data_IF_341479821243
#
_entry.id   IF_341479821243
#
_cell.length_a   1.000
_cell.length_b   1.000
_cell.length_c   1.000
_cell.angle_alpha   90.00
_cell.angle_beta   90.00
_cell.angle_gamma   90.00
#
_symmetry.space_group_name_H-M   'P 1'
#
loop_
_entity.id
_entity.type
_entity.pdbx_description
1 polymer ?
#
# COMPACT_ATOMS: atom_id res chain seq x y z
N UNK A 1 17.51 -30.20 30.00
CA UNK A 1 18.49 -29.23 28.58
C UNK A 1 17.76 -29.86 27.57
N UNK A 2 16.58 -30.87 26.91
CA UNK A 2 16.10 -30.93 25.90
C UNK A 2 14.62 -30.26 25.93
N UNK A 3 13.74 -30.22 27.10
CA UNK A 3 12.42 -29.53 26.89
C UNK A 3 13.03 -28.08 26.94
N UNK A 4 14.31 -27.37 27.27
CA UNK A 4 14.19 -26.06 26.45
C UNK A 4 14.72 -25.81 25.22
N UNK A 5 15.54 -27.02 24.79
CA UNK A 5 15.82 -26.83 23.19
C UNK A 5 14.54 -27.05 22.38
N UNK A 6 13.46 -27.88 22.55
CA UNK A 6 11.71 -27.72 22.36
C UNK A 6 11.70 -26.39 22.41
N UNK A 7 11.49 -25.96 23.58
CA UNK A 7 10.72 -24.46 23.71
C UNK A 7 11.93 -23.28 22.84
N UNK A 8 12.78 -23.62 22.85
CA UNK A 8 13.45 -22.37 21.96
C UNK A 8 13.29 -22.32 20.36
N UNK A 9 13.28 -23.90 20.28
CA UNK A 9 12.67 -24.15 18.37
C UNK A 9 11.49 -23.61 18.22
N UNK A 10 10.74 -23.98 19.04
CA UNK A 10 8.88 -23.12 18.94
C UNK A 10 9.25 -21.94 19.00
N UNK A 11 9.95 -21.32 19.74
CA UNK A 11 9.56 -19.76 19.74
C UNK A 11 10.23 -19.18 18.66
N UNK A 12 11.09 -20.18 17.77
CA UNK A 12 12.17 -19.84 16.22
C UNK A 12 11.09 -19.32 15.33
N UNK A 13 10.59 -20.79 15.44
CA UNK A 13 9.36 -21.29 14.61
C UNK A 13 7.93 -19.70 14.53
N UNK A 14 7.33 -19.49 15.54
CA UNK A 14 6.76 -18.58 15.77
C UNK A 14 7.09 -17.37 15.45
N UNK A 15 8.51 -17.24 15.66
CA UNK A 15 8.85 -15.50 15.43
C UNK A 15 8.82 -15.82 13.76
N UNK A 16 9.41 -16.65 13.14
CA UNK A 16 9.40 -16.72 11.71
C UNK A 16 8.35 -16.32 11.27
N UNK A 17 7.16 -17.28 11.38
CA UNK A 17 5.78 -16.77 10.96
C UNK A 17 5.27 -15.59 11.30
N UNK A 18 5.67 -15.11 12.28
CA UNK A 18 4.86 -13.69 12.69
C UNK A 18 5.90 -12.78 12.32
N UNK A 19 7.24 -12.88 11.50
CA UNK A 19 7.70 -12.29 10.43
C UNK A 19 7.29 -11.97 9.19
N UNK A 20 6.78 -13.15 8.57
CA UNK A 20 6.72 -13.44 7.39
C UNK A 20 5.27 -12.79 7.07
N UNK A 21 4.21 -13.13 8.05
CA UNK A 21 2.81 -12.18 7.81
C UNK A 21 2.98 -10.94 7.87
N UNK A 22 4.12 -10.07 8.93
CA UNK A 22 3.79 -8.78 8.63
C UNK A 22 3.89 -8.40 6.65
N UNK A 23 5.10 -8.84 6.45
CA UNK A 23 5.61 -8.31 4.78
C UNK A 23 4.03 -9.19 3.87
N UNK A 24 3.52 -9.94 4.14
CA UNK A 24 2.62 -10.59 3.38
C UNK A 24 1.29 -9.77 3.43
N UNK A 25 1.27 -9.57 4.84
CA UNK A 25 -0.23 -8.50 5.21
C UNK A 25 -0.08 -7.16 4.31
N UNK A 26 1.15 -6.72 3.95
CA UNK A 26 1.58 -5.15 3.91
C UNK A 26 1.16 -5.31 2.43
N UNK A 27 1.53 -6.12 1.57
CA UNK A 27 1.39 -6.65 -0.06
C UNK A 27 -0.08 -6.93 -0.19
N UNK A 28 -0.72 -7.50 0.70
CA UNK A 28 -2.55 -7.70 0.52
C UNK A 28 -2.99 -6.38 1.01
N UNK A 29 -2.71 -6.01 2.40
CA UNK A 29 -3.31 -4.78 1.89
C UNK A 29 -3.47 -3.34 1.05
N UNK A 30 -2.12 -3.54 0.42
CA UNK A 30 -2.31 -2.60 -1.12
C UNK A 30 -2.96 -2.98 -1.97
N UNK A 31 -3.57 -4.25 -1.81
CA UNK A 31 -4.03 -4.84 -3.04
C UNK A 31 -5.53 -4.56 -2.68
N UNK A 32 -6.43 -4.82 -1.64
CA UNK A 32 -7.06 -4.68 -1.30
C UNK A 32 -7.76 -2.86 -1.05
N UNK A 33 -6.82 -1.98 -1.23
CA UNK A 33 -7.40 -0.12 -1.20
C UNK A 33 -7.78 -0.08 -2.41
N UNK A 34 -7.74 -1.16 -3.53
CA UNK A 34 -7.86 -0.91 -4.94
C UNK A 34 -8.82 -1.34 -5.30
N UNK A 35 -9.60 -2.30 -4.90
CA UNK A 35 -10.85 -3.16 -5.13
C UNK A 35 -12.37 -2.59 -4.98
N UNK A 36 -12.64 -0.84 -4.62
CA UNK A 36 -13.63 -0.59 -4.44
C UNK A 36 -13.90 -0.03 -6.14
N UNK A 37 -15.58 -0.93 -5.92
CA UNK A 37 -15.69 -0.55 -7.72
C UNK A 37 -16.54 0.89 -7.43
N UNK A 38 -16.03 0.97 -8.47
CA UNK A 38 -16.08 2.83 -8.85
C UNK A 38 -15.42 4.65 -8.81
N UNK A 39 -13.85 3.91 -8.10
CA UNK A 39 -12.87 4.80 -8.25
C UNK A 39 -11.99 4.35 -8.38
N UNK A 40 -10.98 4.13 -8.79
CA UNK A 40 -9.19 3.81 -8.96
C UNK A 40 -8.86 4.43 -9.73
N UNK A 41 -7.42 3.97 -8.63
CA UNK A 41 -6.43 5.53 -9.46
C UNK A 41 -5.59 4.62 -11.02
N UNK A 42 -5.60 4.79 -12.25
CA UNK A 42 -4.47 4.57 -13.01
C UNK A 42 -3.60 3.78 -12.98
N UNK A 43 -2.80 4.79 -11.68
CA UNK A 43 -1.42 4.02 -11.26
C UNK A 43 -1.57 3.95 -10.00
N UNK A 44 -0.58 2.49 -9.44
CA UNK A 44 -0.06 2.45 -8.61
C UNK A 44 0.17 3.39 -7.74
N UNK A 45 0.10 3.25 -5.97
CA UNK A 45 0.05 4.14 -5.20
C UNK A 45 1.78 5.02 -4.77
N UNK A 46 2.41 4.39 -5.06
CA UNK A 46 3.67 4.86 -5.78
C UNK A 46 4.19 6.00 -6.66
N UNK A 47 2.97 6.38 -7.62
CA UNK A 47 2.69 7.06 -8.84
C UNK A 47 1.89 8.47 -7.89
N UNK A 48 0.70 7.99 -7.54
CA UNK A 48 -0.74 8.22 -7.05
C UNK A 48 -0.55 8.31 -5.56
N UNK A 49 0.29 9.08 -4.25
CA UNK A 49 0.79 8.81 -3.29
C UNK A 49 2.02 9.28 -3.24
N UNK A 50 2.72 9.20 -3.43
CA UNK A 50 4.33 9.61 -3.46
C UNK A 50 4.74 10.82 -4.54
N UNK A 51 4.41 10.21 -5.52
CA UNK A 51 4.69 11.28 -6.61
C UNK A 51 4.29 12.76 -6.49
N UNK A 52 2.94 12.08 -6.96
CA UNK A 52 1.57 12.96 -7.06
C UNK A 52 1.12 13.49 -5.67
N UNK A 53 1.60 14.86 -5.24
CA UNK A 53 0.82 15.21 -3.83
C UNK A 53 -0.47 16.00 -3.86
N UNK A 54 -1.06 16.04 -2.88
CA UNK A 54 -2.94 16.40 -3.07
C UNK A 54 -2.73 18.37 -3.54
N UNK A 55 -1.34 19.23 -3.39
CA UNK A 55 -1.03 20.13 -4.37
C UNK A 55 -1.25 20.23 -5.83
N UNK A 56 -0.54 18.94 -5.97
CA UNK A 56 -1.12 18.59 -7.63
C UNK A 56 -2.60 18.83 -8.13
N UNK A 57 -3.36 18.31 -7.75
CA UNK A 57 -4.85 17.90 -7.60
C UNK A 57 -5.66 19.13 -7.70
N UNK A 58 -4.76 20.41 -6.86
CA UNK A 58 -5.34 21.77 -6.82
C UNK A 58 -5.37 22.47 -7.91
N UNK A 59 -4.13 22.34 -8.26
CA UNK A 59 -3.27 23.10 -9.38
C UNK A 59 -3.24 22.51 -11.22
N UNK A 60 -4.56 22.70 -11.57
CA UNK A 60 -4.78 21.79 -12.47
C UNK A 60 -3.93 22.63 -13.88
N UNK A 61 -3.51 23.67 -13.64
CA UNK A 61 -2.78 24.06 -14.59
C UNK A 61 -1.29 23.91 -15.17
N UNK A 62 -1.17 23.23 -14.08
CA UNK A 62 0.26 22.45 -14.14
C UNK A 62 0.36 21.22 -15.24
N UNK A 63 1.52 20.55 -15.54
CA UNK A 63 1.74 19.74 -16.28
C UNK A 63 1.31 18.17 -15.16
N UNK A 64 1.83 18.24 -13.90
CA UNK A 64 1.59 17.59 -12.54
C UNK A 64 -0.32 17.47 -12.34
N UNK A 65 -0.87 18.51 -12.64
CA UNK A 65 -2.03 18.61 -12.03
C UNK A 65 -2.94 18.19 -12.91
N UNK A 66 -2.63 18.17 -14.23
CA UNK A 66 -3.29 17.50 -15.11
C UNK A 66 -3.24 16.08 -15.37
N UNK A 67 -1.88 15.37 -14.84
CA UNK A 67 -1.55 13.73 -14.81
C UNK A 67 -2.26 13.51 -13.57
N UNK A 68 -2.83 14.10 -12.46
CA UNK A 68 -3.17 13.98 -11.00
C UNK A 68 -4.87 13.93 -11.33
N UNK A 69 -5.04 14.56 -12.06
CA UNK A 69 -6.75 14.95 -12.12
C UNK A 69 -6.91 13.64 -13.37
N UNK A 70 -6.47 13.17 -14.31
CA UNK A 70 -6.60 12.22 -14.84
C UNK A 70 -6.52 10.58 -14.75
N UNK A 71 -5.37 10.70 -13.83
CA UNK A 71 -4.90 8.86 -13.42
C UNK A 71 -5.11 8.93 -11.99
N UNK A 72 -5.00 10.07 -11.38
CA UNK A 72 -5.34 9.39 -9.94
C UNK A 72 -6.31 10.16 -9.34
N UNK A 73 -7.53 10.28 -9.70
CA UNK A 73 -8.67 10.37 -9.53
C UNK A 73 -9.19 10.24 -8.21
N UNK A 74 -9.21 9.42 -7.71
CA UNK A 74 -9.64 8.65 -6.55
C UNK A 74 -8.57 9.10 -5.16
N UNK A 75 -7.20 9.48 -5.83
CA UNK A 75 -6.24 10.09 -4.87
C UNK A 75 -6.72 11.90 -4.67
N UNK A 76 -7.16 12.33 -5.50
CA UNK A 76 -7.63 13.22 -6.36
C UNK A 76 -9.10 13.71 -5.38
N UNK A 77 -10.00 12.78 -5.09
CA UNK A 77 -11.23 13.30 -4.69
C UNK A 77 -12.27 13.20 -5.92
N UNK A 78 -12.00 13.47 -7.12
CA UNK A 78 -12.50 13.29 -8.51
C UNK A 78 -13.83 12.52 -8.85
N UNK A 79 -13.72 11.56 -7.76
CA UNK A 79 -14.63 10.35 -7.52
C UNK A 79 -14.25 9.92 -6.16
#
# INVERSE_FOLDING_TARGET
MKSMVIVFVVLLGVAMISANEQELLSILRDEREDARSGCVNNYKKNICGKLVTPLNCIAPKTRMGKFARSYCQYMCGLC
#
